data_IF_923206781263
#
_entry.id   IF_923206781263
#
_cell.length_a   1.000
_cell.length_b   1.000
_cell.length_c   1.000
_cell.angle_alpha   90.00
_cell.angle_beta   90.00
_cell.angle_gamma   90.00
#
_symmetry.space_group_name_H-M   'P 1'
#
loop_
_entity.id
_entity.type
_entity.pdbx_description
1 polymer ?
#
# COMPACT_ATOMS: atom_id res chain seq x y z
N UNK A 1 12.42 14.38 13.91
CA UNK A 1 12.18 14.74 12.30
C UNK A 1 10.68 14.40 12.16
N UNK A 2 9.61 15.51 11.71
CA UNK A 2 7.91 14.75 12.11
C UNK A 2 8.25 13.87 10.72
N UNK A 3 7.80 12.59 10.90
CA UNK A 3 7.62 11.60 9.88
C UNK A 3 6.91 12.05 8.57
N UNK A 4 7.09 11.86 7.26
CA UNK A 4 6.56 12.88 6.19
C UNK A 4 5.46 11.30 5.92
N UNK A 5 4.48 11.56 6.42
CA UNK A 5 3.57 10.45 5.87
C UNK A 5 3.44 10.38 4.12
N UNK A 6 3.79 9.43 3.75
CA UNK A 6 3.37 9.96 1.78
C UNK A 6 2.10 10.11 2.12
N UNK A 7 1.74 11.15 0.57
CA UNK A 7 0.18 11.46 0.35
C UNK A 7 -0.80 10.03 -0.07
N UNK A 8 -1.10 9.71 0.97
CA UNK A 8 -2.29 8.57 0.51
C UNK A 8 -3.31 9.20 -0.64
N UNK A 9 -3.24 8.57 -1.54
CA UNK A 9 -3.94 8.77 -2.44
C UNK A 9 -5.39 8.29 -2.31
N UNK A 10 -6.41 8.58 -1.91
CA UNK A 10 -7.86 8.20 -2.17
C UNK A 10 -8.33 8.27 -3.12
N UNK A 11 -8.52 7.01 -3.35
CA UNK A 11 -9.55 6.72 -5.04
C UNK A 11 -10.42 6.33 -4.02
N UNK A 12 -12.15 6.99 -4.41
CA UNK A 12 -12.94 6.46 -4.32
C UNK A 12 -13.52 5.83 -5.31
N UNK A 13 -13.70 4.56 -5.15
CA UNK A 13 -14.85 3.71 -5.87
C UNK A 13 -16.08 3.52 -5.45
N UNK A 14 -17.09 4.38 -6.14
CA UNK A 14 -18.57 4.81 -5.97
C UNK A 14 -19.00 3.55 -5.89
N UNK A 15 -20.07 3.30 -4.83
CA UNK A 15 -21.19 1.95 -4.80
C UNK A 15 -21.72 1.54 -5.77
N UNK A 16 -22.32 2.48 -6.35
CA UNK A 16 -23.03 1.65 -7.65
C UNK A 16 -23.05 1.19 -8.69
N UNK A 17 -21.41 0.65 -8.62
CA UNK A 17 -21.52 -0.69 -9.50
C UNK A 17 -21.70 -2.25 -8.21
N UNK A 18 -22.07 -2.04 -7.52
CA UNK A 18 -21.41 -3.42 -6.56
C UNK A 18 -22.94 -3.17 -5.59
N UNK A 19 -23.75 -4.73 -5.60
CA UNK A 19 -24.90 -4.78 -4.78
C UNK A 19 -24.82 -4.41 -3.45
N UNK A 20 -23.22 -4.59 -2.84
CA UNK A 20 -23.49 -4.14 -1.34
C UNK A 20 -21.79 -3.81 -1.28
N UNK A 21 -21.70 -3.82 0.28
CA UNK A 21 -20.01 -3.25 0.53
C UNK A 21 -18.58 -4.66 0.42
N UNK A 22 -19.58 -5.84 0.71
CA UNK A 22 -18.48 -6.88 0.47
C UNK A 22 -18.16 -7.40 -0.81
N UNK A 23 -18.98 -7.17 -1.52
CA UNK A 23 -18.31 -6.87 -3.09
C UNK A 23 -17.69 -6.15 -3.31
N UNK A 24 -18.01 -4.89 -3.24
CA UNK A 24 -17.35 -3.65 -3.52
C UNK A 24 -15.51 -4.27 -2.78
N UNK A 25 -16.24 -4.48 -1.42
CA UNK A 25 -14.46 -4.51 -1.00
C UNK A 25 -13.45 -5.92 -1.81
N UNK A 26 -14.27 -6.91 -2.02
CA UNK A 26 -13.76 -8.12 -2.52
C UNK A 26 -13.28 -7.50 -4.38
N UNK A 27 -13.95 -6.62 -5.12
CA UNK A 27 -13.28 -6.45 -6.15
C UNK A 27 -12.02 -5.38 -5.98
N UNK A 28 -12.02 -4.47 -4.97
CA UNK A 28 -10.95 -3.92 -4.55
C UNK A 28 -9.65 -4.38 -4.00
N UNK A 29 -9.60 -5.43 -3.56
CA UNK A 29 -8.40 -6.29 -3.16
C UNK A 29 -7.49 -6.71 -3.86
N UNK A 30 -7.84 -6.97 -5.26
CA UNK A 30 -6.45 -6.94 -6.34
C UNK A 30 -6.26 -6.01 -6.61
N UNK A 31 -6.61 -4.64 -6.86
CA UNK A 31 -5.93 -3.20 -6.99
C UNK A 31 -5.37 -3.11 -5.51
N UNK A 32 -5.76 -2.78 -4.29
CA UNK A 32 -4.87 -2.67 -3.57
C UNK A 32 -4.08 -3.51 -2.52
N UNK A 33 -4.07 -4.64 -3.27
CA UNK A 33 -2.86 -5.72 -3.35
C UNK A 33 -1.74 -5.49 -4.28
N UNK A 34 -2.09 -4.85 -5.24
CA UNK A 34 -0.72 -4.91 -6.21
C UNK A 34 -0.81 -3.26 -6.26
N UNK A 35 -1.02 -2.17 -5.56
CA UNK A 35 -0.94 -1.27 -5.27
C UNK A 35 0.14 -1.04 -4.38
N UNK A 36 0.07 -1.79 -2.93
CA UNK A 36 0.79 -1.93 -2.16
C UNK A 36 2.08 -2.63 -2.06
N UNK A 37 2.14 -4.00 -3.10
CA UNK A 37 3.42 -4.43 -3.29
C UNK A 37 3.95 -3.81 -4.52
N UNK A 38 3.55 -2.69 -5.35
CA UNK A 38 4.43 -1.78 -6.34
C UNK A 38 5.10 -0.53 -4.73
N UNK A 39 4.29 -0.10 -4.37
CA UNK A 39 4.45 0.69 -3.47
C UNK A 39 5.81 -0.09 -2.26
N UNK A 40 5.61 -1.08 -1.75
CA UNK A 40 6.69 -1.76 -1.01
C UNK A 40 7.79 -1.92 -1.47
N UNK A 41 7.98 -2.30 -2.99
CA UNK A 41 9.28 -2.44 -3.73
C UNK A 41 10.29 -0.87 -4.52
N UNK A 42 8.55 0.00 -4.53
CA UNK A 42 9.55 1.31 -4.31
C UNK A 42 10.39 2.10 -3.35
N UNK A 43 9.79 1.45 -2.10
CA UNK A 43 10.13 1.88 -1.01
C UNK A 43 11.59 1.12 -0.34
N UNK A 44 11.79 -0.28 -0.74
CA UNK A 44 13.06 -1.05 -0.81
C UNK A 44 14.07 -0.65 -1.62
N UNK A 45 14.04 -0.25 -3.12
CA UNK A 45 14.08 -0.10 -4.17
C UNK A 45 15.31 1.65 -4.07
N UNK A 46 14.45 2.06 -3.17
CA UNK A 46 14.88 3.61 -2.54
C UNK A 46 15.89 3.44 -1.26
N UNK A 47 15.79 2.32 -0.64
CA UNK A 47 16.37 2.16 0.69
C UNK A 47 15.70 2.51 1.61
N UNK A 48 14.12 3.33 1.77
CA UNK A 48 13.66 3.69 2.87
C UNK A 48 12.68 2.07 3.57
N UNK A 49 12.79 1.69 3.19
CA UNK A 49 12.88 -0.30 3.68
C UNK A 49 13.85 -1.11 3.42
N UNK A 50 14.02 -2.03 4.05
CA UNK A 50 14.99 -3.56 4.47
C UNK A 50 14.56 -4.77 4.34
N UNK A 51 14.77 -5.50 4.19
CA UNK A 51 14.48 -7.04 4.06
C UNK A 51 15.98 -7.36 5.07
N UNK A 52 15.29 -7.94 6.51
CA UNK A 52 16.23 -8.71 7.46
C UNK A 52 15.39 -10.07 8.02
N UNK A 53 15.89 -11.23 7.79
CA UNK A 53 15.48 -12.17 8.03
C UNK A 53 14.10 -12.72 7.53
N UNK A 54 13.59 -12.25 5.92
CA UNK A 54 12.78 -12.84 5.64
C UNK A 54 11.72 -11.56 5.82
N UNK A 55 11.86 -10.69 6.28
CA UNK A 55 10.87 -9.21 6.92
C UNK A 55 11.50 -8.24 6.39
N UNK A 56 10.13 -7.42 6.41
CA UNK A 56 10.35 -5.99 5.78
C UNK A 56 10.35 -5.40 7.04
N UNK A 57 11.28 -4.41 6.90
CA UNK A 57 11.58 -2.95 8.00
C UNK A 57 11.65 -2.04 7.33
N UNK A 58 11.62 -0.65 8.36
CA UNK A 58 12.16 0.71 8.47
C UNK A 58 13.63 0.59 7.93
N UNK A 59 14.24 1.57 7.22
CA UNK A 59 15.80 1.52 7.10
C UNK A 59 16.12 1.91 7.85
N UNK A 60 16.87 1.56 9.68
CA UNK A 60 17.28 2.51 10.59
C UNK A 60 18.18 3.46 10.25
N UNK A 61 19.17 3.69 9.16
CA UNK A 61 19.91 4.61 8.68
C UNK A 61 19.18 5.65 7.13
N UNK A 62 17.90 5.66 7.55
CA UNK A 62 16.93 6.35 6.40
C UNK A 62 16.35 7.33 7.47
#
# INVERSE_FOLDING_TARGET
MPRKIPDLQLIELTGATFPDLESAQMAARSIIAHDLATTLRGLLAIGVLVVRDGKIYPNPRR
#
